data_IF_901545143167
#
_entry.id   IF_901545143167
#
_cell.length_a   1.000
_cell.length_b   1.000
_cell.length_c   1.000
_cell.angle_alpha   90.00
_cell.angle_beta   90.00
_cell.angle_gamma   90.00
#
_symmetry.space_group_name_H-M   'P 1'
#
loop_
_entity.id
_entity.type
_entity.pdbx_description
1 polymer ?
#
# COMPACT_ATOMS: atom_id res chain seq x y z
N UNK A 1 -11.72 40.84 41.56
CA UNK A 1 -10.53 41.13 40.44
C UNK A 1 -10.92 39.77 39.91
N UNK A 2 -11.67 39.40 38.82
CA UNK A 2 -11.33 37.81 38.60
C UNK A 2 -11.45 38.07 36.32
N UNK A 3 -10.27 37.80 36.23
CA UNK A 3 -9.99 37.77 34.48
C UNK A 3 -10.02 36.86 34.07
N UNK A 4 -11.57 36.76 32.98
CA UNK A 4 -11.67 35.63 31.97
C UNK A 4 -10.68 35.31 31.23
N UNK A 5 -10.37 33.84 31.06
CA UNK A 5 -9.39 33.72 29.73
C UNK A 5 -10.40 33.31 28.72
N UNK A 6 -9.78 33.79 27.52
CA UNK A 6 -10.83 33.22 25.44
C UNK A 6 -10.16 31.99 25.42
N UNK A 7 -10.94 31.03 25.68
CA UNK A 7 -10.68 29.68 25.31
C UNK A 7 -11.05 29.77 23.51
N UNK A 8 -9.95 29.83 23.16
CA UNK A 8 -10.06 29.54 21.54
C UNK A 8 -10.52 28.19 20.97
N UNK A 9 -11.51 28.21 20.53
CA UNK A 9 -11.80 26.66 20.15
C UNK A 9 -10.83 26.77 18.94
N UNK A 10 -9.91 26.20 18.66
CA UNK A 10 -9.61 25.73 17.05
C UNK A 10 -10.44 25.13 16.41
N UNK A 11 -11.29 25.44 15.59
CA UNK A 11 -12.47 24.89 14.63
C UNK A 11 -11.07 24.58 13.45
N UNK A 12 -10.78 22.95 13.32
CA UNK A 12 -9.61 22.52 12.54
C UNK A 12 -11.08 22.32 11.17
N UNK A 13 -10.24 23.10 10.29
CA UNK A 13 -10.90 23.12 8.85
C UNK A 13 -10.55 22.21 8.32
N UNK A 14 -10.72 20.97 8.05
CA UNK A 14 -10.19 19.70 7.46
C UNK A 14 -10.17 20.12 5.90
N UNK A 15 -9.15 20.52 5.50
CA UNK A 15 -8.60 20.83 4.04
C UNK A 15 -9.60 19.47 2.82
N UNK A 16 -10.17 19.78 2.40
CA UNK A 16 -10.32 18.91 1.40
C UNK A 16 -9.58 18.48 0.09
N UNK A 17 -8.51 19.50 0.28
CA UNK A 17 -7.05 19.24 -0.79
C UNK A 17 -7.21 17.29 -0.81
N UNK A 18 -7.29 16.69 -0.24
CA UNK A 18 -7.18 14.93 -0.38
C UNK A 18 -7.65 14.60 -1.89
N UNK A 19 -9.40 15.23 -1.25
CA UNK A 19 -10.37 14.83 -2.19
C UNK A 19 -10.44 15.40 -3.74
N UNK A 20 -10.02 16.43 -3.46
CA UNK A 20 -10.48 17.54 -4.75
C UNK A 20 -8.44 17.02 -5.88
N UNK A 21 -7.69 16.51 -4.85
CA UNK A 21 -6.60 15.55 -5.99
C UNK A 21 -7.25 14.73 -6.04
N UNK A 22 -7.65 13.59 -5.72
CA UNK A 22 -8.38 12.20 -6.26
C UNK A 22 -9.23 12.76 -7.01
N UNK A 23 -9.89 13.73 -7.20
CA UNK A 23 -10.89 13.93 -8.09
C UNK A 23 -10.64 14.49 -9.81
N UNK A 24 -9.33 15.10 -9.54
CA UNK A 24 -8.81 15.66 -10.46
C UNK A 24 -7.81 14.44 -11.22
N UNK A 25 -7.45 13.53 -10.82
CA UNK A 25 -6.72 12.36 -11.02
C UNK A 25 -7.89 11.44 -11.41
N UNK A 26 -9.27 10.99 -11.74
CA UNK A 26 -10.12 10.18 -11.70
C UNK A 26 -10.84 11.32 -13.04
N UNK A 27 -10.48 12.23 -13.34
CA UNK A 27 -10.96 13.13 -14.62
C UNK A 27 -9.99 12.83 -15.78
N UNK A 28 -8.52 12.61 -15.10
CA UNK A 28 -7.47 12.52 -16.23
C UNK A 28 -7.40 10.47 -16.26
N UNK A 29 -8.39 10.10 -15.69
CA UNK A 29 -7.84 9.24 -16.02
C UNK A 29 -9.10 8.06 -16.99
N UNK A 30 -10.22 9.15 -16.79
CA UNK A 30 -11.65 8.82 -18.08
C UNK A 30 -10.94 9.33 -19.33
N UNK A 31 -10.06 9.84 -19.64
CA UNK A 31 -9.50 10.56 -20.84
C UNK A 31 -8.17 10.05 -21.27
N UNK A 32 -7.73 9.02 -20.82
CA UNK A 32 -6.55 8.54 -21.83
C UNK A 32 -6.73 7.24 -21.89
N UNK A 33 -6.23 7.05 -23.39
CA UNK A 33 -5.89 5.80 -23.62
C UNK A 33 -4.65 5.65 -23.91
N UNK A 34 -4.19 5.02 -24.33
CA UNK A 34 -3.09 3.64 -24.25
C UNK A 34 -1.78 4.51 -24.31
N UNK A 35 -1.60 5.24 -24.85
CA UNK A 35 -0.69 6.43 -24.88
C UNK A 35 -0.08 7.33 -24.19
N UNK A 36 -1.37 7.29 -22.82
CA UNK A 36 -1.29 8.58 -22.24
C UNK A 36 -1.49 7.50 -20.42
N UNK A 37 -1.07 6.42 -20.58
CA UNK A 37 -0.93 5.44 -19.62
C UNK A 37 0.12 5.53 -18.77
N UNK A 38 1.60 6.02 -19.77
CA UNK A 38 2.97 6.18 -18.53
C UNK A 38 2.98 7.18 -17.40
N UNK A 39 2.44 8.60 -18.61
CA UNK A 39 1.89 9.52 -18.30
C UNK A 39 1.43 9.93 -16.87
N UNK A 40 -0.06 9.60 -17.32
CA UNK A 40 -0.70 9.53 -15.76
C UNK A 40 -0.17 8.62 -14.42
N UNK A 41 0.56 7.18 -14.95
CA UNK A 41 1.38 6.61 -13.53
C UNK A 41 2.46 7.72 -13.16
N UNK A 42 2.91 8.59 -13.46
CA UNK A 42 4.09 9.46 -12.92
C UNK A 42 3.26 10.68 -12.45
N UNK A 43 2.11 10.54 -12.64
CA UNK A 43 1.53 11.77 -11.73
C UNK A 43 0.51 11.45 -10.53
N UNK A 44 0.05 9.83 -10.42
CA UNK A 44 -0.55 9.54 -9.59
C UNK A 44 1.02 9.19 -8.77
N UNK A 45 2.15 8.69 -8.91
CA UNK A 45 3.45 8.73 -8.25
C UNK A 45 3.75 9.84 -7.10
N UNK A 46 3.54 10.87 -7.67
CA UNK A 46 3.23 11.81 -6.52
C UNK A 46 2.42 11.84 -5.02
N UNK A 47 1.86 11.03 -5.26
CA UNK A 47 0.21 11.48 -4.28
C UNK A 47 1.01 9.79 -3.12
N UNK A 48 1.19 10.99 -1.89
CA UNK A 48 1.72 9.19 -0.48
C UNK A 48 0.66 7.99 -0.94
N UNK A 49 0.94 6.96 -0.78
CA UNK A 49 0.18 6.07 0.02
C UNK A 49 -0.02 6.26 1.17
N UNK A 50 -1.80 6.26 1.87
CA UNK A 50 -2.20 6.55 2.71
C UNK A 50 -3.02 5.33 3.51
N UNK A 51 -2.63 4.26 2.61
CA UNK A 51 -3.68 3.26 2.60
C UNK A 51 -2.97 2.72 4.49
N UNK A 52 -1.72 2.59 4.20
CA UNK A 52 -0.83 2.27 6.00
C UNK A 52 -1.42 3.37 7.05
N UNK A 53 -1.66 4.07 6.69
CA UNK A 53 -2.35 5.14 7.72
C UNK A 53 -3.81 4.75 7.69
N UNK A 54 -4.64 4.34 7.04
CA UNK A 54 -6.03 3.98 7.39
C UNK A 54 -6.07 2.39 8.16
N UNK A 55 -4.82 1.43 7.45
CA UNK A 55 -5.02 0.34 8.16
C UNK A 55 -4.81 0.40 9.84
N UNK A 56 -3.96 1.52 9.79
CA UNK A 56 -3.09 1.97 11.13
C UNK A 56 -4.55 2.35 11.91
N UNK A 57 -5.38 3.40 11.80
CA UNK A 57 -6.56 4.25 11.81
C UNK A 57 -7.75 2.61 12.42
N UNK A 58 -7.73 2.27 11.59
CA UNK A 58 -9.07 1.12 11.64
C UNK A 58 -8.64 -0.04 13.09
N UNK A 59 -7.12 -0.73 12.71
CA UNK A 59 -6.75 -1.23 13.83
C UNK A 59 -6.98 -0.90 15.40
N UNK A 60 -6.91 0.11 15.29
CA UNK A 60 -6.53 0.91 16.92
C UNK A 60 -8.24 1.13 17.15
N UNK A 61 -9.14 1.82 16.21
CA UNK A 61 -10.62 1.87 16.60
C UNK A 61 -11.21 0.84 16.89
N UNK A 62 -10.56 -0.48 16.65
CA UNK A 62 -11.05 -2.06 16.83
C UNK A 62 -10.67 -2.25 18.09
N UNK A 63 -9.55 -2.16 18.01
CA UNK A 63 -9.35 -2.49 19.46
C UNK A 63 -10.16 -1.39 20.72
N UNK A 64 -10.61 -0.49 20.72
CA UNK A 64 -11.03 0.04 21.29
C UNK A 64 -12.52 0.23 21.03
N UNK A 65 -12.99 -0.63 20.68
CA UNK A 65 -14.35 -1.67 20.04
C UNK A 65 -15.58 -0.04 19.26
N UNK A 66 -14.38 0.83 18.64
CA UNK A 66 -15.36 1.81 17.86
C UNK A 66 -15.67 1.20 16.68
N UNK A 67 -16.53 0.16 16.41
CA UNK A 67 -16.54 -0.48 15.15
C UNK A 67 -16.88 0.21 13.99
N UNK A 68 -17.64 1.48 14.18
CA UNK A 68 -17.94 2.39 13.18
C UNK A 68 -17.11 3.35 12.73
N UNK A 69 -16.26 3.77 13.50
CA UNK A 69 -15.19 3.99 12.93
C UNK A 69 -14.07 3.66 12.52
N UNK A 70 -13.72 1.99 12.65
CA UNK A 70 -13.16 1.29 12.18
C UNK A 70 -13.54 0.72 10.92
N UNK A 71 -14.65 0.33 10.79
CA UNK A 71 -15.25 0.10 9.24
C UNK A 71 -15.01 1.40 8.31
N UNK A 72 -15.46 2.57 8.61
CA UNK A 72 -14.75 3.94 8.21
C UNK A 72 -13.49 3.71 7.46
N UNK A 73 -12.40 3.38 8.26
CA UNK A 73 -11.16 3.83 8.17
C UNK A 73 -10.96 2.72 6.80
N UNK A 74 -11.42 1.29 7.08
CA UNK A 74 -11.15 0.36 6.12
C UNK A 74 -11.52 0.55 4.83
N UNK A 75 -13.17 1.29 4.86
CA UNK A 75 -13.47 1.53 3.38
C UNK A 75 -12.91 3.17 2.65
N UNK A 76 -11.73 3.67 3.61
CA UNK A 76 -10.66 5.13 3.28
C UNK A 76 -9.61 4.14 2.48
N UNK A 77 -9.15 2.87 3.43
CA UNK A 77 -8.41 2.24 2.97
C UNK A 77 -8.64 1.49 1.16
N UNK A 78 -9.75 1.33 1.22
CA UNK A 78 -10.20 0.27 -0.27
C UNK A 78 -10.26 1.57 -0.86
N UNK A 79 -10.91 2.76 -0.76
CA UNK A 79 -10.70 4.15 -1.98
C UNK A 79 -9.44 4.38 -1.91
N UNK A 80 -8.50 4.09 -0.98
CA UNK A 80 -6.87 4.53 -1.62
C UNK A 80 -6.39 3.84 -2.80
N UNK A 81 -6.25 2.33 -2.57
CA UNK A 81 -6.24 1.85 -3.50
C UNK A 81 -6.82 2.07 -4.88
N UNK A 82 -7.92 2.39 -4.95
CA UNK A 82 -8.49 2.66 -6.30
C UNK A 82 -7.42 4.13 -7.26
N UNK A 83 -5.93 4.13 -5.77
CA UNK A 83 -5.35 5.42 -7.24
C UNK A 83 -4.45 4.43 -7.44
N UNK A 84 -3.95 3.29 -7.09
CA UNK A 84 -3.34 1.72 -7.77
C UNK A 84 -4.15 1.22 -8.80
N UNK A 85 -5.12 1.61 -9.33
CA UNK A 85 -5.93 1.00 -10.67
C UNK A 85 -5.84 1.58 -11.70
N UNK A 86 -4.44 2.20 -12.11
CA UNK A 86 -4.06 2.66 -13.37
C UNK A 86 -4.58 2.07 -14.63
N UNK A 87 -4.74 2.64 -15.64
CA UNK A 87 -4.73 2.32 -16.90
C UNK A 87 -4.11 1.22 -17.37
N UNK A 88 -2.84 1.03 -16.88
CA UNK A 88 -1.63 0.35 -17.60
C UNK A 88 -1.28 -0.90 -16.60
N UNK A 89 -1.79 -0.98 -15.54
CA UNK A 89 -2.13 -1.97 -14.20
C UNK A 89 -2.70 -3.61 -14.33
N UNK A 90 -2.75 -4.00 -15.87
CA UNK A 90 -3.58 -4.72 -16.54
C UNK A 90 -3.57 -5.85 -15.99
N UNK A 91 -2.63 -6.57 -15.55
CA UNK A 91 -2.11 -7.54 -15.02
C UNK A 91 -2.75 -7.82 -13.32
N UNK A 92 -2.39 -6.45 -12.67
CA UNK A 92 -2.81 -6.48 -11.04
C UNK A 92 -4.01 -5.59 -10.77
N UNK A 93 -5.16 -5.44 -11.74
CA UNK A 93 -6.04 -5.17 -11.64
C UNK A 93 -6.98 -5.97 -11.05
N UNK A 94 -7.15 -7.05 -11.59
CA UNK A 94 -7.87 -8.23 -10.79
C UNK A 94 -7.38 -8.40 -9.31
N UNK A 95 -6.20 -8.37 -8.91
CA UNK A 95 -5.60 -8.38 -7.89
C UNK A 95 -5.97 -7.21 -6.84
N UNK A 96 -5.92 -5.75 -7.24
CA UNK A 96 -6.36 -4.51 -6.78
C UNK A 96 -7.78 -4.55 -6.68
N UNK A 97 -8.65 -5.07 -7.38
CA UNK A 97 -10.13 -4.99 -7.25
C UNK A 97 -10.47 -5.85 -6.64
N UNK A 98 -9.68 -6.91 -6.06
CA UNK A 98 -10.16 -8.18 -5.02
C UNK A 98 -9.70 -7.66 -3.70
N UNK A 99 -8.94 -6.87 -3.66
CA UNK A 99 -8.23 -6.52 -2.02
C UNK A 99 -9.33 -5.79 -1.48
N UNK A 100 -9.71 -4.40 -2.56
CA UNK A 100 -11.07 -3.68 -2.63
C UNK A 100 -12.20 -4.45 -2.14
N UNK A 101 -12.59 -4.86 -2.86
CA UNK A 101 -13.50 -5.82 -2.26
C UNK A 101 -13.65 -6.99 -0.79
N UNK A 102 -12.49 -7.18 -0.91
CA UNK A 102 -12.63 -8.03 0.50
C UNK A 102 -12.06 -7.18 2.04
N UNK A 103 -11.72 -5.48 1.48
CA UNK A 103 -11.88 -4.31 2.70
C UNK A 103 -13.47 -3.78 2.95
N UNK A 104 -13.73 -4.12 1.42
CA UNK A 104 -15.27 -3.85 1.74
C UNK A 104 -16.59 -4.59 2.91
N UNK A 105 -15.97 -5.67 2.32
CA UNK A 105 -16.71 -7.25 2.71
C UNK A 105 -16.38 -7.00 4.56
N UNK A 106 -14.75 -6.85 4.62
CA UNK A 106 -14.19 -6.91 6.08
C UNK A 106 -15.13 -5.29 6.81
N UNK A 107 -15.56 -3.95 6.18
CA UNK A 107 -16.15 -2.86 6.97
C UNK A 107 -17.00 -3.76 7.34
N UNK A 108 -18.11 -3.88 6.22
CA UNK A 108 -19.13 -4.20 6.42
C UNK A 108 -19.50 -5.47 7.66
N UNK A 109 -18.37 -6.69 8.01
CA UNK A 109 -18.20 -7.54 9.07
C UNK A 109 -17.99 -7.01 9.85
N UNK A 110 -17.07 -5.36 10.25
CA UNK A 110 -16.82 -4.92 11.23
C UNK A 110 -18.03 -3.80 11.85
N UNK A 111 -18.43 -3.05 10.99
CA UNK A 111 -19.40 -2.62 11.30
C UNK A 111 -20.88 -3.31 12.10
N UNK A 112 -20.86 -4.27 11.58
CA UNK A 112 -21.74 -5.57 12.17
C UNK A 112 -21.11 -6.16 13.37
N UNK A 113 -20.20 -5.73 13.98
CA UNK A 113 -20.15 -6.80 15.08
C UNK A 113 -19.54 -7.89 14.76
N UNK A 114 -19.07 -8.68 13.56
CA UNK A 114 -19.47 -10.00 12.89
C UNK A 114 -17.67 -10.62 13.19
N UNK A 115 -16.46 -9.84 13.17
CA UNK A 115 -15.49 -9.87 12.99
C UNK A 115 -15.10 -10.52 14.27
N UNK A 116 -14.49 -11.32 14.75
CA UNK A 116 -14.19 -12.19 15.87
C UNK A 116 -12.76 -12.07 16.89
N UNK A 117 -11.84 -11.12 15.47
CA UNK A 117 -10.41 -10.85 16.23
C UNK A 117 -10.06 -9.64 15.56
N UNK A 118 -8.90 -8.83 15.96
CA UNK A 118 -8.11 -8.11 15.32
C UNK A 118 -6.97 -8.58 14.10
N UNK A 119 -7.05 -10.06 14.52
CA UNK A 119 -6.44 -11.05 13.61
C UNK A 119 -7.01 -10.85 12.12
N UNK A 120 -8.33 -11.06 12.04
CA UNK A 120 -8.79 -10.71 10.69
C UNK A 120 -8.75 -9.56 10.01
N UNK A 121 -8.66 -8.56 10.92
CA UNK A 121 -8.54 -6.81 10.04
C UNK A 121 -7.03 -7.17 9.30
N UNK A 122 -5.75 -7.77 10.42
CA UNK A 122 -4.53 -7.75 9.48
C UNK A 122 -4.27 -9.12 8.64
N UNK A 123 -4.80 -9.97 8.95
CA UNK A 123 -5.07 -10.49 7.13
C UNK A 123 -5.69 -10.04 6.16
N UNK A 124 -6.76 -9.54 6.26
CA UNK A 124 -7.22 -8.47 4.47
C UNK A 124 -5.97 -7.54 4.33
N UNK A 125 -5.36 -6.70 5.47
CA UNK A 125 -4.58 -5.52 5.61
C UNK A 125 -3.13 -6.27 4.76
N UNK A 126 -2.67 -7.34 5.10
CA UNK A 126 -1.71 -8.25 4.74
C UNK A 126 -1.77 -8.25 3.34
N UNK A 127 -2.83 -9.05 2.82
CA UNK A 127 -2.86 -9.35 1.41
C UNK A 127 -2.73 -7.60 0.72
N UNK A 128 -3.92 -6.79 1.49
CA UNK A 128 -3.64 -6.16 0.73
C UNK A 128 -2.01 -5.07 0.51
N UNK A 129 -1.43 -5.14 1.43
CA UNK A 129 -0.01 -5.01 1.76
C UNK A 129 1.18 -5.74 0.38
N UNK A 130 0.29 -6.68 0.00
CA UNK A 130 0.82 -7.53 -0.80
C UNK A 130 1.21 -6.98 -1.88
N UNK A 131 -0.34 -7.13 -3.17
CA UNK A 131 -0.76 -6.25 -3.70
C UNK A 131 0.02 -5.23 -3.98
N UNK A 132 0.09 -4.43 -3.48
CA UNK A 132 0.79 -2.96 -3.55
C UNK A 132 2.23 -3.31 -3.54
N UNK A 133 2.66 -4.68 -2.69
CA UNK A 133 4.18 -5.12 -3.19
C UNK A 133 3.88 -5.42 -4.68
N UNK A 134 3.74 -5.85 -4.86
CA UNK A 134 3.79 -6.38 -6.56
C UNK A 134 3.40 -5.48 -7.34
N UNK A 135 2.78 -4.42 -7.24
CA UNK A 135 2.86 -2.92 -8.01
C UNK A 135 3.95 -2.30 -8.42
N UNK A 136 4.75 -2.10 -6.80
CA UNK A 136 5.56 -1.25 -6.76
C UNK A 136 6.79 -2.20 -7.38
N UNK A 137 7.21 -3.88 -7.29
CA UNK A 137 7.96 -4.14 -7.91
C UNK A 137 7.83 -4.02 -9.63
N UNK A 138 6.83 -4.18 -10.08
CA UNK A 138 7.09 -4.17 -11.37
C UNK A 138 6.89 -2.64 -11.64
N UNK A 139 6.73 -1.46 -11.00
CA UNK A 139 7.09 -0.16 -11.24
C UNK A 139 8.69 0.44 -11.27
N UNK A 140 9.58 -0.77 -10.15
CA UNK A 140 10.42 -0.47 -10.24
C UNK A 140 11.36 -1.16 -11.43
N UNK A 141 10.67 -2.35 -11.45
CA UNK A 141 11.32 -2.68 -12.77
C UNK A 141 11.13 -2.11 -14.24
N UNK A 142 10.07 -1.34 -14.52
CA UNK A 142 9.86 -0.41 -15.47
C UNK A 142 10.58 0.46 -15.21
N UNK A 143 10.92 1.31 -14.46
CA UNK A 143 11.87 2.94 -14.38
C UNK A 143 13.10 2.04 -14.59
N UNK A 144 13.66 0.72 -13.82
CA UNK A 144 15.05 0.67 -13.93
C UNK A 144 15.26 0.40 -15.12
N UNK A 145 14.57 -0.09 -15.97
CA UNK A 145 14.56 -0.55 -17.80
C UNK A 145 14.63 0.86 -18.45
N UNK A 146 14.01 1.99 -17.98
CA UNK A 146 14.42 3.25 -18.74
C UNK A 146 15.09 3.97 -17.78
N UNK A 147 16.05 3.36 -17.30
CA UNK A 147 17.53 4.03 -16.51
C UNK A 147 16.86 5.04 -15.70
N UNK A 148 15.90 4.88 -15.06
CA UNK A 148 15.40 6.19 -14.19
C UNK A 148 16.02 5.48 -12.69
N UNK A 149 16.80 5.49 -12.25
CA UNK A 149 17.27 4.80 -11.03
C UNK A 149 16.53 5.56 -9.93
N UNK A 150 16.35 6.66 -9.47
CA UNK A 150 15.61 6.88 -8.28
C UNK A 150 14.60 6.81 -8.10
N UNK A 151 13.83 6.54 -9.44
CA UNK A 151 11.92 6.32 -9.49
C UNK A 151 12.10 4.52 -9.17
N UNK A 152 13.21 3.78 -9.76
CA UNK A 152 13.23 2.49 -9.35
C UNK A 152 13.82 2.36 -7.65
N UNK A 153 14.40 2.93 -7.49
CA UNK A 153 14.71 2.92 -5.79
C UNK A 153 13.91 3.19 -5.20
N UNK A 154 12.93 4.21 -5.12
CA UNK A 154 11.65 4.87 -4.70
C UNK A 154 10.88 3.60 -4.65
N UNK A 155 10.27 2.90 -5.88
CA UNK A 155 9.51 2.23 -5.78
C UNK A 155 10.38 0.61 -5.17
N UNK A 156 10.90 0.28 -5.49
CA UNK A 156 11.87 -0.92 -4.90
C UNK A 156 11.27 -0.50 -3.32
N UNK A 157 11.94 0.39 -2.65
CA UNK A 157 11.72 0.82 -1.43
C UNK A 157 10.41 0.40 -0.71
N UNK A 158 9.21 1.43 -1.50
CA UNK A 158 8.09 0.98 -1.36
C UNK A 158 7.70 -0.80 -0.94
N UNK A 159 7.84 -1.07 -2.06
CA UNK A 159 7.48 -2.60 -2.20
C UNK A 159 8.11 -3.47 -1.14
N UNK A 160 9.22 -3.26 -0.63
CA UNK A 160 10.03 -3.80 0.73
C UNK A 160 9.53 -3.74 1.93
N UNK A 161 8.74 -2.09 2.11
CA UNK A 161 8.39 -1.24 3.44
C UNK A 161 6.65 -2.46 3.02
N UNK A 162 6.24 -2.70 2.20
CA UNK A 162 4.43 -3.35 2.07
C UNK A 162 4.64 -4.55 2.95
N UNK A 163 6.45 -5.16 2.03
CA UNK A 163 6.19 -6.49 2.82
C UNK A 163 6.98 -6.36 3.92
N UNK A 164 7.23 -6.07 4.67
CA UNK A 164 7.46 -6.04 6.19
C UNK A 164 6.22 -5.33 6.76
N UNK A 165 5.44 -4.40 6.62
CA UNK A 165 4.25 -4.41 7.28
C UNK A 165 3.40 -5.59 6.74
N UNK A 166 2.68 -6.10 6.05
CA UNK A 166 2.16 -7.56 6.03
C UNK A 166 2.43 -8.37 6.56
N UNK A 167 4.05 -9.05 6.99
CA UNK A 167 4.72 -9.82 7.53
C UNK A 167 4.40 -9.44 9.09
N UNK A 168 4.82 -8.65 9.81
CA UNK A 168 4.43 -7.65 10.81
C UNK A 168 2.91 -7.82 11.14
N UNK A 169 2.29 -7.87 10.54
CA UNK A 169 0.63 -7.66 10.98
C UNK A 169 0.08 -8.85 11.35
N UNK A 170 0.79 -10.19 10.68
CA UNK A 170 0.14 -11.54 10.77
C UNK A 170 1.32 -12.22 11.49
N UNK A 171 2.09 -11.71 12.42
CA UNK A 171 2.90 -12.08 13.33
C UNK A 171 3.80 -13.93 12.31
N UNK A 172 4.48 -13.47 11.24
CA UNK A 172 4.12 -14.86 10.28
C UNK A 172 6.09 -14.98 10.87
N UNK A 173 5.78 -15.85 10.94
CA UNK A 173 7.22 -16.72 11.66
C UNK A 173 7.80 -17.11 9.63
N UNK A 174 8.98 -15.92 9.17
CA UNK A 174 9.83 -15.90 8.15
C UNK A 174 10.82 -16.85 8.51
N UNK A 175 10.94 -18.01 7.82
CA UNK A 175 12.29 -19.12 7.73
C UNK A 175 13.48 -18.25 7.40
N UNK A 176 13.46 -17.27 7.06
CA UNK A 176 14.82 -15.75 6.43
C UNK A 176 14.97 -15.78 5.14
N UNK A 177 14.14 -16.31 4.43
CA UNK A 177 14.02 -16.13 2.87
C UNK A 177 12.91 -14.58 2.73
N UNK A 178 12.06 -14.36 3.49
CA UNK A 178 11.52 -12.82 3.31
C UNK A 178 11.86 -11.71 3.76
N UNK A 179 12.59 -11.81 4.77
CA UNK A 179 13.70 -11.20 5.55
C UNK A 179 14.46 -10.57 4.73
N UNK A 180 15.54 -11.58 4.33
CA UNK A 180 16.63 -11.83 3.32
C UNK A 180 16.38 -10.67 2.08
N UNK A 181 15.29 -10.97 1.55
CA UNK A 181 15.01 -11.05 0.02
C UNK A 181 14.34 -8.62 0.71
N UNK A 182 13.77 -8.75 1.29
CA UNK A 182 13.60 -6.94 1.70
C UNK A 182 15.07 -6.41 2.38
N UNK A 183 15.91 -7.09 3.34
CA UNK A 183 17.29 -6.31 3.87
C UNK A 183 17.76 -6.28 1.95
N UNK A 184 18.06 -7.06 1.48
CA UNK A 184 18.93 -6.95 0.09
C UNK A 184 17.81 -5.80 -0.88
N UNK A 185 16.30 -5.63 -0.60
CA UNK A 185 15.81 -4.91 -1.49
C UNK A 185 16.07 -3.11 -1.08
N UNK A 186 16.02 -3.29 0.80
CA UNK A 186 16.12 -1.61 1.17
C UNK A 186 17.92 -1.53 0.44
N UNK A 187 18.52 -2.44 0.75
CA UNK A 187 19.93 -2.01 0.47
C UNK A 187 20.37 -1.95 -1.57
N UNK A 188 19.40 -2.35 -2.15
CA UNK A 188 20.05 -2.03 -3.45
C UNK A 188 18.80 -0.44 -3.85
N UNK A 189 17.53 -0.40 -3.07
CA UNK A 189 16.59 1.01 -3.09
C UNK A 189 17.57 1.77 -2.63
N UNK A 190 18.32 2.19 -1.54
CA UNK A 190 19.35 2.95 -1.38
C UNK A 190 20.39 3.49 -2.37
N UNK A 191 21.15 2.53 -2.75
CA UNK A 191 22.07 2.79 -3.89
C UNK A 191 21.03 3.32 -4.80
N UNK A 192 20.42 2.89 -5.59
CA UNK A 192 19.63 3.28 -6.71
C UNK A 192 19.29 4.91 -6.35
N UNK A 193 19.07 5.12 -5.15
CA UNK A 193 18.23 6.26 -4.76
C UNK A 193 19.92 7.13 -4.42
N UNK A 194 21.23 6.74 -4.37
CA UNK A 194 22.39 7.21 -3.88
C UNK A 194 23.19 7.96 -5.19
N UNK A 195 22.97 7.41 -6.26
CA UNK A 195 23.33 7.07 -7.72
C UNK A 195 25.23 6.51 -7.84
N UNK A 196 24.68 5.29 -6.83
CA UNK A 196 26.24 4.37 -6.41
C UNK A 196 26.26 3.24 -7.77
N UNK A 197 26.97 2.78 -7.99
CA UNK A 197 27.67 1.93 -8.77
C UNK A 197 27.05 0.68 -8.07
N UNK A 198 26.22 0.06 -9.48
CA UNK A 198 24.68 -0.84 -9.52
C UNK A 198 25.53 -1.66 -10.33
N UNK A 199 25.66 -2.93 -10.18
CA UNK A 199 25.78 -4.36 -11.42
C UNK A 199 24.35 -4.40 -11.60
N UNK A 200 24.03 -4.47 -12.82
CA UNK A 200 23.08 -5.13 -13.77
C UNK A 200 22.52 -6.37 -13.19
N UNK A 201 23.40 -7.37 -12.53
CA UNK A 201 23.05 -8.66 -12.20
C UNK A 201 22.65 -8.35 -10.50
N UNK A 202 23.04 -7.24 -9.75
CA UNK A 202 22.31 -7.65 -8.78
C UNK A 202 21.18 -6.90 -8.54
N UNK A 203 20.45 -6.22 -9.32
CA UNK A 203 19.13 -5.41 -10.01
C UNK A 203 18.19 -6.87 -10.10
N UNK A 204 18.83 -7.70 -11.28
CA UNK A 204 17.51 -8.62 -11.69
C UNK A 204 17.43 -9.73 -10.31
N UNK A 205 18.48 -9.80 -9.54
CA UNK A 205 18.89 -11.14 -8.73
C UNK A 205 17.61 -10.01 -7.28
N UNK A 206 17.80 -9.27 -7.10
CA UNK A 206 17.09 -8.44 -5.91
C UNK A 206 15.49 -8.66 -6.38
N UNK A 207 15.24 -8.38 -7.53
CA UNK A 207 13.51 -8.51 -8.10
C UNK A 207 13.31 -10.03 -8.46
N UNK A 208 13.87 -11.22 -8.40
CA UNK A 208 13.22 -11.97 -8.57
C UNK A 208 13.36 -12.31 -7.32
N UNK A 209 14.26 -12.04 -5.82
CA UNK A 209 13.90 -12.53 -4.58
C UNK A 209 13.33 -12.14 -4.17
N UNK A 210 12.97 -10.94 -4.42
CA UNK A 210 11.48 -9.81 -3.80
C UNK A 210 10.08 -10.70 -4.35
N UNK A 211 10.35 -11.15 -5.50
CA UNK A 211 9.00 -12.02 -6.38
C UNK A 211 8.57 -13.21 -6.04
N UNK A 212 10.33 -13.63 -5.18
CA UNK A 212 9.62 -15.33 -4.46
C UNK A 212 9.52 -15.18 -3.05
N UNK A 213 9.75 -14.00 -2.43
CA UNK A 213 9.41 -13.47 -0.97
C UNK A 213 7.59 -13.06 -1.32
N UNK A 214 7.34 -12.31 -2.15
CA UNK A 214 5.51 -12.34 -2.07
C UNK A 214 5.21 -13.55 -2.53
N UNK A 215 5.53 -14.53 -3.34
CA UNK A 215 4.61 -15.71 -3.67
C UNK A 215 4.91 -16.83 -1.88
N UNK A 216 6.53 -16.95 -1.50
CA UNK A 216 5.83 -17.90 -0.39
C UNK A 216 5.34 -17.21 0.62
N UNK A 217 4.73 -15.49 0.75
CA UNK A 217 4.00 -15.13 2.05
C UNK A 217 2.77 -15.21 1.35
N UNK A 218 2.19 -15.20 0.12
CA UNK A 218 0.93 -15.44 -0.33
C UNK A 218 0.19 -17.04 -0.22
N UNK A 219 1.41 -18.16 -0.38
CA UNK A 219 1.32 -18.95 -0.39
C UNK A 219 0.35 -19.42 1.48
N UNK A 220 1.42 -18.52 2.55
CA UNK A 220 1.11 -18.78 3.66
C UNK A 220 -0.68 -18.70 3.98
N UNK A 221 -1.20 -17.55 3.22
CA UNK A 221 -2.90 -17.39 3.27
C UNK A 221 -3.75 -18.47 3.13
N UNK A 222 -3.51 -18.90 2.02
CA UNK A 222 -3.85 -20.54 1.30
C UNK A 222 -3.87 -21.54 2.22
N UNK A 223 -2.89 -21.69 2.86
CA UNK A 223 -2.84 -23.18 3.72
C UNK A 223 -3.49 -22.52 5.34
N UNK A 224 -3.44 -21.54 5.49
CA UNK A 224 -4.33 -21.53 6.86
C UNK A 224 -6.04 -21.26 6.32
N UNK A 225 -6.65 -21.59 5.19
CA UNK A 225 -7.93 -21.14 4.67
C UNK A 225 -8.72 -22.68 4.73
N UNK A 226 -7.75 -23.68 5.13
CA UNK A 226 -8.50 -24.96 5.30
C UNK A 226 -8.55 -25.64 6.65
#
# INVERSE_FOLDING_TARGET
MQWLIPIFVWVCAASNAPAEQAAAATKVYEAAGEENCERAERIIEKIPDETEYFFHLASTSYVENDLQTSAKQVRQAADSLKKHLTVCADELRPAILASMQGMEALADSVEKGRVSSPRVLHEVFARAELVLAKHHVKRAQQAWDEKNHADAGQALGASTTNIENAVLRTAYKDTGTISKAVEQGKLLSGKLLDGGDIEPIEVTKTFADIGTAIGTFEQSFQVSAK
#
